data_IF_446688569427
#
_entry.id   IF_446688569427
#
_cell.length_a   1.000
_cell.length_b   1.000
_cell.length_c   1.000
_cell.angle_alpha   90.00
_cell.angle_beta   90.00
_cell.angle_gamma   90.00
#
_symmetry.space_group_name_H-M   'P 1'
#
loop_
_entity.id
_entity.type
_entity.pdbx_description
1 polymer ?
#
# COMPACT_ATOMS: atom_id res chain seq x y z
N UNK A 1 -10.77 8.11 -22.60
CA UNK A 1 -10.25 7.87 -20.89
C UNK A 1 -10.41 9.16 -20.80
N UNK A 2 -10.40 9.22 -19.28
CA UNK A 2 -10.90 10.35 -18.75
C UNK A 2 -10.09 11.01 -18.19
N UNK A 3 -9.29 11.42 -18.33
CA UNK A 3 -7.80 11.91 -18.78
C UNK A 3 -7.28 12.96 -20.26
N UNK A 4 -6.52 13.70 -19.85
CA UNK A 4 -5.35 14.42 -20.78
C UNK A 4 -4.34 13.34 -21.38
N UNK A 5 -4.06 13.54 -22.84
CA UNK A 5 -3.61 13.36 -23.31
C UNK A 5 -2.33 12.38 -22.57
N UNK A 6 -1.68 13.04 -21.44
CA UNK A 6 -0.38 12.93 -20.78
C UNK A 6 -1.00 12.13 -19.67
N UNK A 7 -2.47 11.27 -19.16
CA UNK A 7 -2.89 11.01 -18.36
C UNK A 7 -2.64 11.74 -16.55
N UNK A 8 -2.80 13.17 -17.26
CA UNK A 8 -3.28 14.02 -16.24
C UNK A 8 -4.44 14.21 -15.30
N UNK A 9 -5.17 14.58 -14.55
CA UNK A 9 -6.32 14.91 -14.08
C UNK A 9 -6.70 16.21 -14.63
N UNK A 10 -8.01 16.15 -14.98
CA UNK A 10 -8.25 17.48 -15.63
C UNK A 10 -9.04 18.31 -14.50
N UNK A 11 -8.41 19.32 -14.32
CA UNK A 11 -9.61 20.46 -13.70
C UNK A 11 -10.69 21.34 -14.38
N UNK A 12 -11.64 21.48 -14.09
CA UNK A 12 -12.84 22.11 -14.31
C UNK A 12 -12.96 23.37 -12.87
N UNK A 13 -12.74 24.48 -13.88
CA UNK A 13 -12.78 26.02 -13.37
C UNK A 13 -14.17 25.96 -12.84
N UNK A 14 -14.92 25.58 -13.84
CA UNK A 14 -16.82 26.15 -13.16
C UNK A 14 -17.05 25.16 -12.33
N UNK A 15 -17.32 24.26 -11.80
CA UNK A 15 -17.44 23.61 -10.53
C UNK A 15 -16.27 23.19 -9.68
N UNK A 16 -15.28 23.59 -10.16
CA UNK A 16 -13.80 23.69 -9.16
C UNK A 16 -13.72 22.22 -8.67
N UNK A 17 -13.93 21.10 -9.86
CA UNK A 17 -13.74 19.73 -9.42
C UNK A 17 -12.35 19.00 -10.35
N UNK A 18 -11.84 17.76 -9.98
CA UNK A 18 -10.98 17.58 -10.51
C UNK A 18 -11.27 16.14 -11.35
N UNK A 19 -11.65 15.49 -12.52
CA UNK A 19 -11.90 14.53 -13.02
C UNK A 19 -10.48 13.83 -13.22
N UNK A 20 -10.36 12.44 -13.05
CA UNK A 20 -9.23 11.58 -12.98
C UNK A 20 -9.17 9.91 -13.43
N UNK A 21 -8.27 9.41 -13.67
CA UNK A 21 -8.18 8.45 -14.32
C UNK A 21 -8.69 7.17 -13.41
N UNK A 22 -8.93 5.95 -14.05
CA UNK A 22 -9.78 4.79 -13.60
C UNK A 22 -8.68 4.27 -12.31
N UNK A 23 -6.76 4.38 -13.11
CA UNK A 23 -5.23 4.24 -12.07
C UNK A 23 -5.60 4.86 -10.63
N UNK A 24 -5.58 6.10 -11.38
CA UNK A 24 -5.37 7.12 -10.09
C UNK A 24 -6.64 6.85 -8.62
N UNK A 25 -7.99 6.62 -8.71
CA UNK A 25 -8.53 5.90 -8.25
C UNK A 25 -8.64 4.89 -7.24
N UNK A 26 -7.98 3.84 -8.39
CA UNK A 26 -7.35 2.71 -7.67
C UNK A 26 -6.41 2.56 -6.73
N UNK A 27 -5.68 3.44 -7.27
CA UNK A 27 -3.96 3.30 -6.12
C UNK A 27 -4.76 4.64 -4.99
N UNK A 28 -5.69 4.90 -5.11
CA UNK A 28 -6.11 6.12 -3.69
C UNK A 28 -7.22 4.29 -2.71
N UNK A 29 -7.59 3.74 -3.60
CA UNK A 29 -8.26 2.63 -2.73
C UNK A 29 -7.85 1.30 -2.33
N UNK A 30 -6.52 1.30 -2.89
CA UNK A 30 -5.34 0.39 -1.99
C UNK A 30 -4.74 0.80 -1.13
N UNK A 31 -4.26 2.38 -1.45
CA UNK A 31 -3.97 2.96 0.14
C UNK A 31 -5.35 3.84 1.03
N UNK A 32 -6.33 3.22 0.69
CA UNK A 32 -7.50 3.31 1.85
C UNK A 32 -7.83 1.96 2.01
N UNK A 33 -6.98 0.92 1.68
CA UNK A 33 -7.52 -0.80 2.76
C UNK A 33 -8.21 -1.18 1.47
N UNK A 34 -8.88 -0.46 0.79
CA UNK A 34 -10.27 -0.97 -0.37
C UNK A 34 -10.12 -1.76 -1.51
N UNK A 35 -10.98 -2.71 -1.16
CA UNK A 35 -10.61 -3.17 -2.84
C UNK A 35 -11.88 -3.76 -3.53
N UNK A 36 -11.41 -3.32 -4.85
CA UNK A 36 -12.18 -3.62 -6.10
C UNK A 36 -12.94 -4.30 -6.45
N UNK A 37 -14.00 -4.65 -6.13
CA UNK A 37 -14.53 -6.37 -6.14
C UNK A 37 -15.16 -6.58 -7.86
N UNK A 38 -15.61 -5.26 -8.56
CA UNK A 38 -16.18 -4.81 -9.39
C UNK A 38 -16.19 -3.55 -10.09
N UNK A 39 -16.19 -3.55 -11.04
CA UNK A 39 -16.43 -2.53 -12.44
C UNK A 39 -17.28 -2.51 -13.39
N UNK A 40 -17.86 -1.53 -13.72
CA UNK A 40 -19.18 -1.52 -14.52
C UNK A 40 -18.98 -0.14 -15.27
N UNK A 41 -18.87 0.02 -16.91
CA UNK A 41 -18.80 1.28 -17.33
C UNK A 41 -20.45 1.40 -17.23
N UNK A 42 -20.98 2.58 -17.32
CA UNK A 42 -22.30 2.73 -17.61
C UNK A 42 -22.60 2.93 -19.38
N UNK A 43 -23.43 2.59 -19.68
CA UNK A 43 -24.00 2.20 -21.05
C UNK A 43 -24.92 3.40 -21.26
N UNK A 44 -25.28 3.44 -22.75
CA UNK A 44 -25.78 5.15 -23.34
C UNK A 44 -25.47 6.56 -22.94
N UNK A 45 -24.41 6.55 -22.26
CA UNK A 45 -24.42 7.75 -22.45
C UNK A 45 -23.83 8.52 -23.64
N UNK A 46 -23.98 10.04 -23.86
CA UNK A 46 -23.56 10.79 -25.07
C UNK A 46 -21.40 10.29 -25.31
N UNK A 47 -21.24 10.57 -26.12
CA UNK A 47 -19.83 10.51 -26.50
C UNK A 47 -18.80 11.52 -26.15
N UNK A 48 -20.02 12.57 -26.36
CA UNK A 48 -19.00 14.05 -26.03
C UNK A 48 -19.17 14.11 -24.22
N UNK A 49 -19.37 13.64 -23.38
CA UNK A 49 -19.19 13.29 -22.08
C UNK A 49 -18.11 12.07 -21.65
N UNK A 50 -17.51 12.87 -20.21
CA UNK A 50 -16.50 11.81 -19.93
C UNK A 50 -17.65 10.33 -18.95
N UNK A 51 -16.53 9.26 -19.34
CA UNK A 51 -17.02 7.69 -19.26
C UNK A 51 -17.51 7.44 -17.48
N UNK A 52 -18.49 7.52 -18.03
CA UNK A 52 -18.87 6.93 -15.95
C UNK A 52 -18.80 5.40 -15.74
N UNK A 53 -18.17 5.24 -14.79
CA UNK A 53 -17.89 3.77 -14.13
C UNK A 53 -18.34 3.86 -12.79
N UNK A 54 -18.92 3.06 -12.47
CA UNK A 54 -19.55 2.52 -10.63
C UNK A 54 -18.18 0.99 -10.84
N UNK A 55 -18.05 1.39 -9.11
CA UNK A 55 -17.00 0.73 -8.64
C UNK A 55 -17.80 0.02 -7.14
N UNK A 56 -17.76 -1.39 -7.30
CA UNK A 56 -17.78 -1.87 -6.32
C UNK A 56 -16.30 -2.28 -5.74
N UNK A 57 -16.82 -2.07 -4.25
CA UNK A 57 -15.68 -1.82 -2.98
C UNK A 57 -16.19 -2.65 -2.16
N UNK A 58 -15.30 -3.64 -1.28
CA UNK A 58 -15.34 -4.42 -0.23
C UNK A 58 -14.26 -3.90 0.60
N UNK A 59 -14.12 -3.47 2.33
CA UNK A 59 -13.30 -3.00 3.02
C UNK A 59 -12.98 -4.09 3.90
N UNK A 60 -11.93 -4.60 3.64
CA UNK A 60 -11.34 -5.88 4.81
C UNK A 60 -11.72 -5.37 5.92
N UNK A 61 -12.74 -5.66 7.29
CA UNK A 61 -12.57 -5.64 8.79
C UNK A 61 -11.32 -5.75 9.23
N UNK A 62 -11.08 -7.01 9.06
CA UNK A 62 -10.11 -7.21 9.76
C UNK A 62 -8.75 -6.83 10.20
N UNK A 63 -8.19 -5.05 9.30
CA UNK A 63 -7.24 -4.76 9.84
C UNK A 63 -7.26 -4.08 11.15
N UNK A 64 -7.84 -4.82 12.27
CA UNK A 64 -7.29 -4.39 13.92
C UNK A 64 -6.59 -5.44 14.02
N UNK A 65 -6.36 -6.35 13.21
CA UNK A 65 -5.14 -7.78 13.81
C UNK A 65 -4.18 -8.01 12.93
N UNK A 66 -3.05 -7.59 12.28
CA UNK A 66 -1.62 -8.04 12.16
C UNK A 66 -0.75 -6.93 12.18
N UNK A 67 -0.32 -7.07 13.63
CA UNK A 67 1.40 -6.20 14.20
C UNK A 67 1.72 -7.13 15.21
N UNK A 68 1.68 -8.59 14.68
CA UNK A 68 2.75 -9.60 15.75
C UNK A 68 3.24 -9.77 15.55
N UNK A 69 4.07 -10.38 14.09
CA UNK A 69 4.46 -11.41 13.10
C UNK A 69 5.95 -11.07 12.71
N UNK A 70 6.19 -9.77 12.63
CA UNK A 70 7.26 -8.83 11.99
C UNK A 70 8.31 -8.94 13.59
N UNK A 71 7.69 -8.78 15.10
CA UNK A 71 8.89 -8.50 16.19
C UNK A 71 9.29 -9.49 16.18
N UNK A 72 8.70 -11.16 16.35
CA UNK A 72 9.42 -12.46 16.47
C UNK A 72 10.47 -12.62 15.45
N UNK A 73 10.84 -12.36 14.34
CA UNK A 73 11.58 -12.76 13.39
C UNK A 73 12.96 -11.96 13.92
N UNK A 74 12.73 -10.96 14.49
CA UNK A 74 13.92 -9.54 14.45
C UNK A 74 14.48 -10.03 16.04
N UNK A 75 13.42 -10.28 16.95
CA UNK A 75 13.87 -11.29 18.45
C UNK A 75 15.01 -12.94 17.92
N UNK A 76 14.09 -13.62 17.18
CA UNK A 76 15.17 -14.57 16.74
C UNK A 76 16.29 -14.66 16.00
N UNK A 77 16.46 -13.40 15.41
CA UNK A 77 17.71 -13.16 14.52
C UNK A 77 18.65 -12.79 15.53
N UNK A 78 18.38 -11.70 16.50
CA UNK A 78 19.60 -11.22 16.70
C UNK A 78 20.17 -12.53 18.92
N UNK A 79 19.75 -13.68 18.89
CA UNK A 79 19.79 -14.32 19.38
C UNK A 79 20.99 -15.20 19.15
N UNK A 80 21.08 -15.66 17.56
CA UNK A 80 22.44 -16.05 17.09
C UNK A 80 23.54 -15.60 17.34
N UNK A 81 23.73 -14.11 17.52
CA UNK A 81 24.86 -13.40 16.89
C UNK A 81 25.73 -12.92 18.51
N UNK A 82 24.24 -13.70 19.70
CA UNK A 82 25.35 -13.59 20.68
C UNK A 82 26.56 -14.10 21.85
N UNK A 83 26.17 -15.80 20.93
CA UNK A 83 27.20 -16.93 21.38
C UNK A 83 28.64 -16.72 20.71
N UNK A 84 28.59 -15.76 19.89
CA UNK A 84 29.95 -15.87 19.46
C UNK A 84 31.35 -15.26 19.91
N UNK A 85 30.93 -13.79 20.83
CA UNK A 85 31.99 -13.27 21.37
C UNK A 85 32.65 -13.74 22.67
N UNK A 86 31.66 -14.60 23.47
CA UNK A 86 32.57 -15.12 24.67
C UNK A 86 34.01 -16.78 24.88
N UNK A 87 34.76 -16.19 23.83
CA UNK A 87 35.74 -17.57 23.40
C UNK A 87 37.50 -16.11 23.28
N UNK A 88 37.27 -14.89 23.66
CA UNK A 88 38.44 -14.53 23.61
C UNK A 88 38.77 -13.09 25.19
N UNK A 89 38.99 -14.15 25.99
CA UNK A 89 39.81 -13.56 27.27
C UNK A 89 40.62 -14.42 28.07
N UNK A 90 40.85 -14.90 27.67
CA UNK A 90 41.87 -16.12 29.08
C UNK A 90 43.50 -15.03 28.81
N UNK A 91 43.29 -14.45 30.13
CA UNK A 91 44.11 -13.67 30.30
C UNK A 91 45.23 -14.75 30.84
N UNK A 92 46.67 -14.50 30.99
CA UNK A 92 47.92 -15.78 31.32
C UNK A 92 48.19 -15.30 32.49
N UNK A 93 47.63 -16.63 33.71
CA UNK A 93 48.35 -16.79 35.07
C UNK A 93 49.72 -15.87 34.84
N UNK A 94 50.27 -15.31 35.79
CA UNK A 94 52.26 -14.94 36.22
C UNK A 94 52.26 -16.18 37.22
N UNK A 95 53.33 -16.74 36.99
CA UNK A 95 53.38 -17.59 38.56
C UNK A 95 54.23 -16.85 39.54
N UNK A 96 54.03 -17.56 40.75
CA UNK A 96 54.56 -17.11 42.05
C UNK A 96 55.57 -16.85 42.28
#
# INVERSE_FOLDING_TARGET
MSTDAWGKDIFDDVDSSFTRSDAKFRALFDEAGMMVVAAELQKGFPKDLFPVRMLDYWTDCLSVRVTLNSTIKMIASQRVHKDADSQYHKIPKVPS
#
